data_IF_458272772606
#
_entry.id   IF_458272772606
#
_cell.length_a   1.000
_cell.length_b   1.000
_cell.length_c   1.000
_cell.angle_alpha   90.00
_cell.angle_beta   90.00
_cell.angle_gamma   90.00
#
_symmetry.space_group_name_H-M   'P 1'
#
loop_
_entity.id
_entity.type
_entity.pdbx_description
1 polymer ?
#
# COMPACT_ATOMS: atom_id res chain seq x y z
N UNK A 1 20.84 -10.16 11.17
CA UNK A 1 20.57 -9.42 10.28
C UNK A 1 21.75 -8.14 9.88
N UNK A 2 20.89 -7.35 8.74
CA UNK A 2 21.94 -6.21 7.55
C UNK A 2 21.73 -5.47 8.58
N UNK A 3 22.14 -4.35 8.48
CA UNK A 3 21.85 -2.73 9.54
C UNK A 3 22.76 -2.08 8.85
N UNK A 4 22.81 -0.95 8.42
CA UNK A 4 23.67 0.20 7.64
C UNK A 4 23.39 1.70 7.78
N UNK A 5 23.19 2.48 8.80
CA UNK A 5 23.03 3.80 9.06
C UNK A 5 23.10 4.47 7.67
N UNK A 6 24.21 4.46 7.23
CA UNK A 6 24.46 5.61 5.97
C UNK A 6 25.11 4.73 4.77
N UNK A 7 24.36 4.42 3.67
CA UNK A 7 24.89 3.56 2.92
C UNK A 7 24.66 4.76 1.04
N UNK A 8 26.05 5.10 0.80
CA UNK A 8 25.76 5.40 -0.48
C UNK A 8 25.19 4.07 -1.41
N UNK A 9 25.44 3.21 -1.46
CA UNK A 9 25.21 1.76 -2.00
C UNK A 9 23.91 1.17 -1.45
N UNK A 10 23.17 0.44 -2.38
CA UNK A 10 22.15 -0.15 -2.19
C UNK A 10 22.61 -1.68 -1.07
N UNK A 11 21.42 -1.41 0.25
CA UNK A 11 21.36 -2.33 1.37
C UNK A 11 20.76 -3.48 0.08
N UNK A 12 21.56 -4.95 0.24
CA UNK A 12 20.96 -5.98 -0.05
C UNK A 12 21.40 -7.16 0.95
N UNK A 13 20.44 -8.13 0.61
CA UNK A 13 20.14 -9.29 1.39
C UNK A 13 19.72 -10.12 1.07
N UNK A 14 19.59 -11.48 0.27
CA UNK A 14 19.12 -12.87 -0.42
C UNK A 14 18.25 -13.27 0.97
N UNK A 15 18.82 -13.53 1.84
CA UNK A 15 18.22 -14.15 2.98
C UNK A 15 18.79 -13.74 4.10
N UNK A 16 18.42 -12.72 5.16
CA UNK A 16 17.83 -12.16 6.51
C UNK A 16 16.99 -12.80 7.31
N UNK A 17 17.39 -13.71 8.17
CA UNK A 17 16.89 -14.09 9.22
C UNK A 17 16.19 -12.55 10.65
N UNK A 18 17.41 -11.99 10.57
CA UNK A 18 16.89 -10.90 11.79
C UNK A 18 16.74 -9.71 10.96
N UNK A 19 16.51 -9.73 9.68
CA UNK A 19 15.40 -8.35 9.20
C UNK A 19 16.86 -7.51 8.09
N UNK A 20 16.62 -6.67 7.47
CA UNK A 20 17.02 -5.47 6.58
C UNK A 20 16.92 -4.20 7.27
N UNK A 21 17.44 -3.65 7.55
CA UNK A 21 17.57 -2.10 8.17
C UNK A 21 18.44 -1.17 7.39
N UNK A 22 18.39 -0.26 7.32
CA UNK A 22 18.84 1.19 7.00
C UNK A 22 18.25 2.50 6.70
N UNK A 23 19.06 3.11 7.91
CA UNK A 23 18.36 4.58 7.90
C UNK A 23 18.53 5.51 6.95
N UNK A 24 19.77 5.77 5.78
CA UNK A 24 19.86 6.06 4.75
C UNK A 24 20.34 5.53 3.95
N UNK A 25 19.75 5.00 3.17
CA UNK A 25 19.96 4.25 1.55
C UNK A 25 19.72 5.60 0.39
N UNK A 26 21.26 5.86 -0.58
CA UNK A 26 20.79 6.00 -1.92
C UNK A 26 20.08 5.39 -2.34
N UNK A 27 20.75 3.95 -3.04
CA UNK A 27 20.67 3.37 -4.12
C UNK A 27 19.67 2.03 -3.59
N UNK A 28 18.80 2.19 -2.16
CA UNK A 28 17.69 1.18 -2.18
C UNK A 28 18.34 0.52 -1.03
N UNK A 29 17.15 -0.39 -0.81
CA UNK A 29 16.84 -1.57 0.55
C UNK A 29 16.50 -3.01 -0.10
N UNK A 30 16.76 -3.99 -0.44
CA UNK A 30 16.53 -4.87 -1.59
C UNK A 30 16.70 -6.26 -0.56
N UNK A 31 16.20 -6.67 -0.41
CA UNK A 31 15.78 -8.58 0.26
C UNK A 31 14.68 -9.74 0.11
N UNK A 32 15.99 -10.65 -0.28
CA UNK A 32 14.73 -11.17 -1.45
C UNK A 32 13.84 -12.35 -0.21
N UNK A 33 14.39 -12.77 0.58
CA UNK A 33 13.98 -13.09 2.13
C UNK A 33 14.15 -12.49 3.55
N UNK A 34 13.11 -12.00 4.16
CA UNK A 34 13.36 -11.54 5.14
C UNK A 34 12.28 -11.96 6.28
N UNK A 35 12.94 -12.62 7.04
CA UNK A 35 11.93 -13.41 8.39
C UNK A 35 10.95 -11.82 9.17
N UNK A 36 12.35 -11.32 9.58
CA UNK A 36 11.97 -10.07 11.08
C UNK A 36 11.87 -8.49 9.98
N UNK A 37 11.38 -9.01 8.36
CA UNK A 37 11.04 -7.82 7.69
C UNK A 37 12.06 -6.97 7.11
N UNK A 38 12.05 -5.73 6.19
CA UNK A 38 13.04 -4.92 5.47
C UNK A 38 12.39 -2.90 6.32
N UNK A 39 13.10 -2.81 6.94
CA UNK A 39 12.95 -1.68 7.12
C UNK A 39 14.05 -0.32 6.25
N UNK A 40 13.60 0.81 6.24
CA UNK A 40 14.41 2.35 5.79
C UNK A 40 13.73 3.29 5.99
N UNK A 41 14.32 4.36 6.94
CA UNK A 41 14.23 5.27 7.10
C UNK A 41 14.01 6.55 6.20
N UNK A 42 14.85 6.47 5.44
CA UNK A 42 14.90 7.30 4.06
C UNK A 42 15.52 6.01 3.01
N UNK A 43 15.30 6.37 2.21
CA UNK A 43 15.74 5.90 0.54
C UNK A 43 15.35 6.59 0.01
N UNK A 44 16.44 6.87 -1.67
CA UNK A 44 16.01 7.82 -2.88
C UNK A 44 15.31 6.58 -3.76
N UNK A 45 16.37 5.42 -3.86
CA UNK A 45 15.69 4.21 -4.75
C UNK A 45 14.77 3.23 -4.35
N UNK A 46 14.27 3.58 -3.33
CA UNK A 46 13.26 2.55 -2.73
C UNK A 46 13.16 1.21 -1.78
N UNK A 47 12.15 0.64 -1.01
CA UNK A 47 12.56 -0.64 -0.16
C UNK A 47 11.90 -1.86 -1.10
N UNK A 48 12.69 -2.48 -1.50
CA UNK A 48 12.23 -3.71 -1.83
C UNK A 48 12.15 -4.98 -1.65
N UNK A 49 11.18 -6.25 -1.61
CA UNK A 49 11.34 -7.40 -0.68
C UNK A 49 9.94 -8.16 -1.37
N UNK A 50 11.25 -9.24 -1.96
CA UNK A 50 10.14 -10.47 -2.44
C UNK A 50 9.53 -11.33 -1.28
N UNK A 51 10.02 -11.45 -0.66
CA UNK A 51 9.27 -12.69 0.74
C UNK A 51 9.73 -11.69 2.30
N UNK A 52 8.73 -11.18 2.95
CA UNK A 52 8.82 -10.65 4.23
C UNK A 52 7.76 -11.00 4.86
N UNK A 53 8.57 -11.54 6.05
CA UNK A 53 7.45 -12.50 7.23
C UNK A 53 6.58 -11.12 8.28
N UNK A 54 7.86 -10.65 8.43
CA UNK A 54 7.26 -8.94 9.50
C UNK A 54 6.85 -7.82 8.78
N UNK A 55 6.91 -7.69 7.46
CA UNK A 55 6.61 -6.77 6.55
C UNK A 55 7.52 -5.98 5.78
N UNK A 56 7.41 -4.77 5.10
CA UNK A 56 8.30 -3.84 4.76
C UNK A 56 7.55 -2.74 4.83
N UNK A 57 8.79 -1.86 5.17
CA UNK A 57 8.15 -0.38 5.53
C UNK A 57 9.28 0.73 5.47
N UNK A 58 8.88 1.84 5.38
CA UNK A 58 9.56 2.58 4.98
C UNK A 58 9.22 4.43 5.45
N UNK A 59 9.78 4.93 6.05
CA UNK A 59 9.45 6.57 6.64
C UNK A 59 9.04 7.36 5.13
N UNK A 60 10.18 7.50 4.27
CA UNK A 60 10.67 8.07 3.26
C UNK A 60 11.05 7.54 2.07
N UNK A 61 9.65 6.91 0.98
CA UNK A 61 10.76 6.49 -0.38
C UNK A 61 10.69 7.55 -1.41
N UNK A 62 11.66 7.92 -1.75
CA UNK A 62 10.73 8.68 -3.19
C UNK A 62 10.40 7.78 -4.30
N UNK A 63 11.78 6.06 -4.92
CA UNK A 63 10.92 5.57 -5.81
C UNK A 63 9.52 4.08 -5.33
N UNK A 64 9.56 4.45 -3.69
CA UNK A 64 8.19 3.79 -3.53
C UNK A 64 8.46 2.48 -2.29
N UNK A 65 7.49 1.37 -1.94
CA UNK A 65 7.97 0.38 -1.14
C UNK A 65 7.18 -0.25 -1.96
N UNK A 66 7.92 -1.69 -2.06
CA UNK A 66 7.37 -3.10 -2.96
C UNK A 66 7.21 -4.19 -2.12
N UNK A 67 6.85 -5.22 -2.14
CA UNK A 67 6.36 -6.43 -1.78
C UNK A 67 5.92 -7.46 -2.34
N UNK A 68 6.29 -8.58 -3.10
CA UNK A 68 5.32 -9.46 -3.99
C UNK A 68 4.74 -10.35 -2.58
N UNK A 69 5.26 -10.19 -1.60
CA UNK A 69 4.93 -11.27 -0.52
C UNK A 69 5.13 -10.61 0.70
N UNK A 70 4.36 -10.06 1.40
CA UNK A 70 4.27 -9.88 3.04
C UNK A 70 3.07 -10.62 3.87
N UNK A 71 3.52 -10.90 4.91
CA UNK A 71 2.33 -11.38 6.19
C UNK A 71 1.97 -10.22 6.81
N UNK A 72 2.86 -9.67 7.11
CA UNK A 72 2.24 -8.58 8.25
C UNK A 72 2.36 -7.01 7.17
N UNK A 73 2.07 -6.71 6.04
CA UNK A 73 2.03 -6.01 5.45
C UNK A 73 3.04 -4.69 4.28
N UNK A 74 2.80 -3.86 3.92
CA UNK A 74 3.55 -3.58 3.76
C UNK A 74 3.22 -1.83 4.08
N UNK A 75 4.39 -0.65 4.31
CA UNK A 75 3.50 0.40 4.76
C UNK A 75 4.59 1.71 4.57
N UNK A 76 4.58 2.52 4.52
CA UNK A 76 4.71 4.17 3.96
C UNK A 76 4.82 5.28 4.52
N UNK A 77 5.65 5.31 5.20
CA UNK A 77 4.26 7.58 6.00
C UNK A 77 4.55 8.46 4.26
N UNK A 78 5.60 8.45 3.84
CA UNK A 78 5.64 9.18 2.67
C UNK A 78 6.30 8.55 1.37
N UNK A 79 5.90 8.18 0.49
CA UNK A 79 6.43 7.55 -1.00
C UNK A 79 6.02 8.97 -2.18
N UNK A 80 6.96 9.19 -2.59
CA UNK A 80 6.27 9.42 -4.40
C UNK A 80 6.21 8.57 -5.43
N UNK A 81 6.56 7.64 -5.23
CA UNK A 81 5.73 6.65 -6.34
C UNK A 81 5.55 5.32 -6.04
N UNK A 82 4.59 5.42 -4.79
CA UNK A 82 3.69 4.32 -4.44
C UNK A 82 4.30 3.55 -3.35
N UNK A 83 2.95 2.61 -3.12
CA UNK A 83 3.36 1.56 -1.95
C UNK A 83 2.57 0.29 -2.49
N UNK A 84 3.19 -0.54 -3.02
CA UNK A 84 2.59 -1.58 -3.81
C UNK A 84 2.81 -3.02 -3.11
N UNK A 85 1.57 -4.06 -3.07
CA UNK A 85 2.35 -5.31 -2.89
C UNK A 85 1.53 -6.27 -3.46
N UNK A 86 1.76 -7.08 -4.11
CA UNK A 86 0.69 -8.23 -5.02
C UNK A 86 0.16 -9.00 -3.92
N UNK A 87 0.57 -9.57 -2.66
CA UNK A 87 0.21 -10.86 -2.12
C UNK A 87 0.15 -9.90 -0.06
N UNK A 88 -0.63 -9.58 0.39
CA UNK A 88 -0.48 -8.85 1.71
C UNK A 88 -1.13 -9.75 2.50
N UNK A 89 -1.26 -9.80 3.70
CA UNK A 89 -2.17 -10.96 4.79
C UNK A 89 -2.62 -9.36 5.31
N UNK A 90 -1.43 -8.43 6.32
CA UNK A 90 -1.70 -7.62 7.11
C UNK A 90 -2.31 -6.08 6.61
N UNK A 91 -2.31 -6.27 5.15
CA UNK A 91 -2.71 -4.55 4.48
C UNK A 91 -1.66 -4.53 3.53
N UNK A 92 -2.06 -2.99 3.14
CA UNK A 92 -0.69 -2.29 2.06
C UNK A 92 -1.69 -0.81 3.08
N UNK A 93 -0.80 -0.31 3.11
CA UNK A 93 -0.98 1.31 4.05
C UNK A 93 -0.01 2.39 3.66
N UNK A 94 -0.29 3.57 3.63
CA UNK A 94 0.41 4.95 3.07
C UNK A 94 -0.23 6.19 3.41
N UNK A 95 -0.07 6.81 4.33
CA UNK A 95 -0.17 8.30 5.09
C UNK A 95 0.19 9.11 3.74
N UNK A 96 0.65 9.16 2.88
CA UNK A 96 1.22 10.18 1.87
C UNK A 96 1.64 9.72 0.78
N UNK A 97 1.05 9.25 -0.24
CA UNK A 97 1.52 8.59 -1.33
C UNK A 97 1.18 9.96 -2.67
N UNK A 98 2.26 9.87 -3.53
CA UNK A 98 2.21 10.73 -4.37
C UNK A 98 0.97 9.88 -5.88
N UNK A 99 1.75 8.51 -6.37
CA UNK A 99 1.28 8.00 -7.36
C UNK A 99 0.65 6.62 -7.04
N UNK A 100 -0.05 6.61 -4.89
CA UNK A 100 -1.14 5.69 -5.36
C UNK A 100 -0.63 4.90 -4.03
N UNK A 101 -1.33 3.84 -3.98
CA UNK A 101 -1.13 2.55 -3.22
C UNK A 101 -1.73 1.71 -3.86
N UNK A 102 -1.41 0.41 -4.05
CA UNK A 102 -1.92 -0.44 -5.04
C UNK A 102 -1.81 -2.15 -3.96
N UNK A 103 -2.72 -2.90 -4.56
CA UNK A 103 -2.25 -4.28 -3.92
C UNK A 103 -3.41 -5.28 -4.58
N UNK A 104 -2.67 -6.25 -5.16
CA UNK A 104 -3.37 -7.53 -6.02
C UNK A 104 -4.23 -8.00 -5.01
N UNK A 105 -3.58 -8.30 -4.20
CA UNK A 105 -4.68 -9.58 -3.05
C UNK A 105 -3.88 -9.39 -1.68
N UNK A 106 -5.04 -8.06 -0.78
CA UNK A 106 -5.01 -8.19 0.36
C UNK A 106 -6.30 -8.96 1.19
N UNK A 107 -5.77 -9.43 2.54
CA UNK A 107 -7.05 -9.72 3.51
C UNK A 107 -7.08 -8.63 4.48
N UNK A 108 -6.58 -8.43 5.29
CA UNK A 108 -6.84 -6.56 5.69
C UNK A 108 -7.00 -5.21 5.64
N UNK A 109 -6.89 -5.12 3.86
CA UNK A 109 -7.64 -4.39 3.36
C UNK A 109 -6.23 -3.43 2.84
N UNK A 110 -6.64 -1.99 1.72
CA UNK A 110 -5.74 -1.01 1.13
C UNK A 110 -6.30 0.13 2.02
N UNK A 111 -5.06 0.93 2.27
CA UNK A 111 -5.22 1.94 3.14
C UNK A 111 -4.41 3.19 2.58
N UNK A 112 -5.13 4.74 2.16
CA UNK A 112 -4.30 5.70 2.40
C UNK A 112 -5.00 6.99 2.78
N UNK A 113 -4.24 8.06 3.94
CA UNK A 113 -4.62 8.80 4.26
C UNK A 113 -5.02 10.33 3.33
N UNK A 114 -3.81 9.85 2.51
CA UNK A 114 -3.59 11.05 1.21
C UNK A 114 -2.89 10.64 0.32
N UNK A 115 -4.04 10.12 -0.85
CA UNK A 115 -3.15 9.78 -2.51
C UNK A 115 -3.65 10.83 -3.20
N UNK A 116 -2.46 10.88 -4.30
CA UNK A 116 -3.10 12.07 -5.53
C UNK A 116 -3.79 11.13 -6.74
N UNK A 117 -3.04 9.90 -7.20
CA UNK A 117 -2.78 9.21 -7.59
C UNK A 117 -4.31 7.78 -7.56
N UNK A 118 -4.73 7.57 -6.32
CA UNK A 118 -6.04 7.07 -5.94
C UNK A 118 -5.24 6.11 -4.64
N UNK A 119 -6.28 5.33 -4.72
CA UNK A 119 -6.05 2.93 -3.87
C UNK A 119 -6.84 2.79 -4.71
N UNK A 120 -6.01 1.31 -5.20
CA UNK A 120 -6.53 0.56 -6.16
C UNK A 120 -6.40 -0.48 -5.24
N UNK A 121 -7.29 -1.76 -5.25
CA UNK A 121 -7.21 -3.40 -4.92
C UNK A 121 -7.61 -4.34 -5.83
N UNK A 122 -7.55 -5.16 -6.66
CA UNK A 122 -8.02 -6.26 -7.15
C UNK A 122 -8.82 -6.97 -6.74
N UNK A 123 -8.66 -7.64 -5.06
CA UNK A 123 -8.90 -8.08 -3.84
C UNK A 123 -8.29 -7.81 -2.70
N UNK A 124 -9.81 -7.30 -2.27
CA UNK A 124 -9.40 -7.05 -0.37
C UNK A 124 -10.64 -8.25 -0.07
N UNK A 125 -10.38 -8.80 1.19
CA UNK A 125 -11.80 -9.00 2.12
C UNK A 125 -11.90 -7.60 3.13
N UNK A 126 -11.03 -6.90 3.61
CA UNK A 126 -11.70 -5.95 4.43
C UNK A 126 -12.22 -4.72 3.97
N UNK A 127 -11.73 -4.65 2.60
CA UNK A 127 -11.93 -2.93 1.93
C UNK A 127 -10.54 -2.34 1.44
N UNK A 128 -11.26 -1.07 0.78
CA UNK A 128 -10.41 -0.30 0.40
C UNK A 128 -10.62 0.72 1.00
N UNK A 129 -9.75 2.18 1.77
CA UNK A 129 -10.58 3.12 2.18
C UNK A 129 -9.43 4.21 2.05
N UNK A 130 -9.52 5.55 1.42
CA UNK A 130 -8.74 6.73 1.63
C UNK A 130 -9.94 8.11 2.31
N UNK A 131 -8.91 8.50 2.78
CA UNK A 131 -9.70 9.76 3.67
C UNK A 131 -9.50 10.58 2.29
N UNK A 132 -8.44 11.00 1.82
CA UNK A 132 -8.40 11.70 0.79
C UNK A 132 -7.70 11.33 -0.52
N UNK A 133 -8.61 11.21 -1.69
CA UNK A 133 -8.05 11.10 -2.89
C UNK A 133 -7.96 11.93 -4.11
N UNK A 134 -7.41 11.88 -5.12
CA UNK A 134 -7.31 12.74 -5.83
C UNK A 134 -8.56 12.13 -7.19
N UNK A 135 -6.87 10.85 -7.50
CA UNK A 135 -7.81 10.12 -8.94
C UNK A 135 -8.94 8.79 -8.46
N UNK A 136 -9.17 9.10 -6.56
CA UNK A 136 -10.39 7.87 -6.54
C UNK A 136 -10.60 6.98 -6.00
N UNK A 137 -10.99 5.82 -5.50
CA UNK A 137 -10.83 4.54 -5.20
C UNK A 137 -11.45 3.62 -5.61
N UNK A 138 -10.53 2.56 -5.76
CA UNK A 138 -11.14 1.39 -6.69
C UNK A 138 -10.99 -0.10 -6.26
N UNK A 139 -11.84 -0.84 -6.30
CA UNK A 139 -11.43 -2.11 -6.06
C UNK A 139 -12.28 -3.05 -6.85
N UNK A 140 -12.10 -4.18 -7.43
CA UNK A 140 -12.35 -4.74 -8.04
C UNK A 140 -13.57 -6.16 -7.54
N UNK A 141 -12.87 -7.00 -6.39
CA UNK A 141 -13.14 -7.03 -5.07
C UNK A 141 -13.48 -6.91 -4.08
N UNK A 142 -14.41 -6.58 -3.25
CA UNK A 142 -14.02 -5.55 -2.25
C UNK A 142 -15.33 -7.03 -1.03
N UNK A 143 -15.18 -7.82 -0.32
CA UNK A 143 -16.15 -8.36 1.11
C UNK A 143 -16.63 -7.11 1.59
N UNK A 144 -16.05 -6.53 2.71
CA UNK A 144 -15.97 -5.21 3.49
C UNK A 144 -16.32 -4.04 2.56
N UNK A 145 -16.33 -3.40 1.67
CA UNK A 145 -16.87 -2.38 0.99
C UNK A 145 -15.41 -1.30 0.32
N UNK A 146 -16.25 -0.13 -0.05
CA UNK A 146 -14.80 0.77 -1.17
C UNK A 146 -15.19 2.02 -0.25
N UNK A 147 -14.73 2.46 0.70
CA UNK A 147 -14.94 3.80 1.14
C UNK A 147 -14.02 4.98 0.61
N UNK A 148 -14.58 6.23 1.10
CA UNK A 148 -13.21 7.61 0.43
C UNK A 148 -13.91 8.96 1.35
N UNK A 149 -13.49 9.56 2.19
CA UNK A 149 -14.17 11.04 2.82
C UNK A 149 -14.11 11.62 1.78
N UNK A 150 -13.05 11.53 1.14
CA UNK A 150 -12.99 12.44 -0.53
C UNK A 150 -12.15 12.30 -1.35
N UNK A 151 -13.08 12.22 -2.41
CA UNK A 151 -12.33 11.96 -3.84
C UNK A 151 -13.31 12.77 -5.03
N UNK A 152 -11.75 12.92 -5.50
CA UNK A 152 -11.89 14.55 -6.79
C UNK A 152 -12.68 13.02 -7.57
N UNK A 153 -12.22 11.81 -8.38
CA UNK A 153 -12.69 11.56 -9.19
C UNK A 153 -13.73 10.18 -9.24
N UNK A 154 -13.78 10.14 -7.90
CA UNK A 154 -15.35 9.29 -7.39
C UNK A 154 -14.47 7.73 -6.22
N UNK A 155 -15.52 7.24 -6.53
CA UNK A 155 -15.25 6.06 -5.73
C UNK A 155 -15.79 4.70 -6.69
N UNK A 156 -15.47 3.94 -6.78
CA UNK A 156 -15.79 2.29 -7.79
C UNK A 156 -15.45 1.39 -7.44
N UNK A 157 -16.55 -0.04 -7.11
CA UNK A 157 -16.48 -1.03 -6.73
C UNK A 157 -17.11 -2.03 -7.91
N UNK A 158 -16.73 -2.96 -8.75
CA UNK A 158 -16.85 -4.06 -9.78
C UNK A 158 -17.96 -4.88 -8.89
N UNK A 159 -17.07 -5.20 -7.80
CA UNK A 159 -18.36 -6.47 -6.66
C UNK A 159 -17.80 -6.06 -5.01
N UNK A 160 -19.01 -5.37 -4.49
CA UNK A 160 -18.74 -5.27 -3.03
C UNK A 160 -19.85 -6.03 -2.39
N UNK A 161 -19.46 -6.86 -1.18
CA UNK A 161 -20.65 -7.34 0.08
C UNK A 161 -21.49 -6.14 0.45
N UNK A 162 -20.55 -5.56 1.17
CA UNK A 162 -20.77 -4.37 2.13
C UNK A 162 -21.45 -2.87 1.98
N UNK A 163 -20.97 -3.01 0.35
CA UNK A 163 -21.12 -1.52 0.06
C UNK A 163 -20.06 -0.76 -0.42
N UNK A 164 -20.26 0.68 -1.29
CA UNK A 164 -19.40 1.21 -1.76
C UNK A 164 -19.88 2.89 -1.19
N UNK A 165 -18.83 3.80 -0.44
CA UNK A 165 -19.24 5.13 0.13
C UNK A 165 -18.22 6.15 -0.17
N UNK A 166 -19.21 7.23 -0.48
CA UNK A 166 -17.67 8.51 -0.18
C UNK A 166 -18.93 9.95 0.42
N UNK A 167 -18.13 10.14 1.47
CA UNK A 167 -18.78 11.17 1.75
C UNK A 167 -18.94 12.83 0.58
N UNK A 168 -17.70 12.95 0.15
CA UNK A 168 -17.53 13.79 -0.81
C UNK A 168 -16.84 13.57 -1.79
N UNK A 169 -17.51 12.73 -3.09
CA UNK A 169 -17.25 12.84 -4.63
C UNK A 169 -17.70 13.97 -5.40
N UNK A 170 -16.92 14.46 -6.65
CA UNK A 170 -17.24 15.46 -7.33
C UNK A 170 -17.69 14.84 -8.56
N UNK A 171 -17.10 13.30 -8.92
CA UNK A 171 -17.64 12.34 -10.12
C UNK A 171 -18.23 11.42 -9.51
N UNK A 172 -18.72 11.33 -8.57
CA UNK A 172 -20.00 10.31 -8.34
C UNK A 172 -19.51 8.90 -7.03
N UNK A 173 -20.09 8.01 -7.39
CA UNK A 173 -20.02 6.82 -6.72
C UNK A 173 -20.75 5.47 -7.45
N UNK A 174 -19.69 4.82 -7.83
CA UNK A 174 -20.15 3.62 -8.66
C UNK A 174 -19.94 1.88 -7.88
N UNK A 175 -21.27 1.37 -8.53
CA UNK A 175 -20.61 -0.12 -7.92
C UNK A 175 -21.60 -0.96 -9.24
N UNK A 176 -21.09 -2.09 -9.90
CA UNK A 176 -21.79 -2.62 -10.68
C UNK A 176 -22.26 -4.30 -9.99
N UNK A 177 -21.96 -4.35 -8.26
CA UNK A 177 -22.89 -5.19 -7.56
C UNK A 177 -22.35 -5.44 -6.67
N UNK A 178 -23.36 -4.30 -5.77
CA UNK A 178 -23.14 -4.67 -4.35
C UNK A 178 -24.42 -5.09 -3.86
N UNK A 179 -24.47 -5.85 -2.76
CA UNK A 179 -25.31 -6.68 -1.85
C UNK A 179 -25.49 -5.65 -0.90
N UNK A 180 -25.16 -4.35 -0.51
CA UNK A 180 -25.97 -3.51 0.06
C UNK A 180 -25.22 -2.04 -0.25
N UNK A 181 -25.83 -1.20 -0.20
CA UNK A 181 -26.12 -0.07 -0.82
C UNK A 181 -24.87 0.70 -1.70
N UNK A 182 -25.28 1.60 -2.32
CA UNK A 182 -24.06 2.79 -2.76
C UNK A 182 -24.55 3.82 -2.31
N UNK A 183 -23.12 4.52 -1.48
CA UNK A 183 -23.68 6.16 -0.86
C UNK A 183 -23.38 6.93 -1.09
N UNK A 184 -23.52 8.33 -1.44
CA UNK A 184 -22.48 9.53 -1.66
C UNK A 184 -22.90 10.52 -0.97
#
# INVERSE_FOLDING_TARGET
GVHSDRSTHGVHSDRSTHGVHSDRSTHGVHSDRSTHGVHSDRSTHGVHSDRSTHGVHSDRSTHGVHSDRSTHGVHSDRSTHGVHSDRSTHGVHSDRSTHGVHSDRSTHGVHSDRSTHGVHSDRSTHGVHSDRSTHGVHSDRSTHGVHSDRSTHGVHSDRSTHGVHSDRSTHGVHSDRSTHGVHS
#
